data_IF_787991970992
#
_entry.id   IF_787991970992
#
_cell.length_a   1.000
_cell.length_b   1.000
_cell.length_c   1.000
_cell.angle_alpha   90.00
_cell.angle_beta   90.00
_cell.angle_gamma   90.00
#
_symmetry.space_group_name_H-M   'P 1'
#
loop_
_entity.id
_entity.type
_entity.pdbx_description
1 polymer ?
#
# COMPACT_ATOMS: atom_id res chain seq x y z
N UNK A 1 19.88 -21.95 -25.36
CA UNK A 1 20.06 -21.44 -24.56
C UNK A 1 20.00 -21.20 -22.97
N UNK A 2 20.74 -20.36 -22.45
CA UNK A 2 21.66 -20.55 -21.24
C UNK A 2 20.62 -19.60 -20.22
N UNK A 3 20.08 -21.00 -19.43
CA UNK A 3 19.24 -20.88 -18.69
C UNK A 3 19.68 -19.76 -16.66
N UNK A 4 19.28 -18.95 -16.88
CA UNK A 4 19.32 -18.22 -15.46
C UNK A 4 19.44 -18.92 -14.12
N UNK A 5 20.05 -19.54 -13.46
CA UNK A 5 20.22 -19.98 -12.13
C UNK A 5 19.95 -18.98 -11.16
N UNK A 6 19.30 -18.63 -10.51
CA UNK A 6 19.25 -17.80 -9.65
C UNK A 6 19.93 -18.74 -8.29
N UNK A 7 20.95 -17.90 -7.76
CA UNK A 7 21.70 -18.75 -6.58
C UNK A 7 21.23 -17.85 -5.25
N UNK A 8 20.92 -18.74 -4.49
CA UNK A 8 20.71 -18.63 -3.13
C UNK A 8 21.20 -19.43 -2.14
N UNK A 9 21.90 -17.55 -1.16
CA UNK A 9 22.90 -17.91 -0.31
C UNK A 9 22.40 -17.98 0.77
N UNK A 10 22.89 -19.57 1.23
CA UNK A 10 23.65 -19.95 2.88
C UNK A 10 23.92 -19.67 3.70
N UNK A 11 23.74 -19.24 4.99
CA UNK A 11 24.49 -18.57 6.01
C UNK A 11 25.11 -19.48 7.25
N UNK A 12 26.81 -19.46 6.44
CA UNK A 12 27.81 -20.13 7.93
C UNK A 12 28.28 -19.19 8.24
N UNK A 13 27.53 -19.05 9.83
CA UNK A 13 28.51 -18.14 10.74
C UNK A 13 29.67 -18.41 11.36
N UNK A 14 30.07 -17.58 10.86
CA UNK A 14 31.65 -17.36 12.04
C UNK A 14 31.58 -15.69 12.69
N UNK A 15 32.61 -15.49 14.15
CA UNK A 15 31.89 -14.48 14.94
C UNK A 15 33.27 -13.35 14.80
N UNK A 16 33.02 -12.38 15.51
CA UNK A 16 33.99 -11.68 16.04
C UNK A 16 35.34 -11.25 15.79
N UNK A 17 35.45 -9.85 15.74
CA UNK A 17 36.47 -8.79 16.50
C UNK A 17 35.89 -7.54 16.82
N UNK A 18 36.21 -7.05 17.84
CA UNK A 18 35.97 -5.57 18.22
C UNK A 18 37.18 -4.89 17.71
N UNK A 19 36.87 -3.63 17.43
CA UNK A 19 38.06 -2.42 17.32
C UNK A 19 37.59 -1.04 17.18
N UNK A 20 37.62 0.06 18.47
CA UNK A 20 36.90 1.12 18.67
C UNK A 20 38.35 2.33 17.33
N UNK A 21 37.01 3.53 16.91
CA UNK A 21 38.16 5.17 16.43
C UNK A 21 37.76 5.39 15.59
N UNK A 22 36.81 6.61 15.33
CA UNK A 22 36.80 7.66 14.42
C UNK A 22 36.18 7.59 12.90
N UNK A 23 35.45 7.43 12.74
CA UNK A 23 34.82 8.13 11.37
C UNK A 23 33.25 8.22 11.36
N UNK A 24 32.47 8.74 11.84
CA UNK A 24 30.63 9.05 12.13
C UNK A 24 30.54 9.61 10.64
N UNK A 25 31.38 10.11 9.54
CA UNK A 25 30.92 10.43 8.22
C UNK A 25 31.05 9.58 7.07
N UNK A 26 31.68 8.09 7.02
CA UNK A 26 32.24 7.43 5.70
C UNK A 26 31.14 6.43 5.79
N UNK A 27 30.66 6.40 6.66
CA UNK A 27 29.64 4.56 6.70
C UNK A 27 28.04 5.16 5.97
N UNK A 28 28.19 5.88 5.19
CA UNK A 28 26.82 6.71 4.74
C UNK A 28 26.94 6.12 2.93
N UNK A 29 28.00 5.95 2.75
CA UNK A 29 28.66 5.65 1.31
C UNK A 29 28.47 4.69 0.53
N UNK A 30 27.39 4.33 -0.21
CA UNK A 30 27.31 3.26 -1.08
C UNK A 30 26.70 2.14 -0.44
N UNK A 31 25.28 2.36 -0.06
CA UNK A 31 24.00 1.01 0.11
C UNK A 31 23.76 0.77 -1.42
N UNK A 32 24.28 1.16 -2.37
CA UNK A 32 24.00 0.79 -3.77
C UNK A 32 25.62 0.70 -4.74
N UNK A 33 25.32 -0.68 -5.23
CA UNK A 33 26.18 -1.49 -5.92
C UNK A 33 26.18 -1.11 -7.65
N UNK A 34 26.80 -0.13 -8.12
CA UNK A 34 26.65 0.02 -9.54
C UNK A 34 26.93 -1.11 -10.36
N UNK A 35 27.77 -2.07 -10.18
CA UNK A 35 28.46 -2.68 -10.82
C UNK A 35 27.15 -4.13 -11.24
N UNK A 36 26.47 -4.59 -9.95
CA UNK A 36 26.17 -5.53 -10.47
C UNK A 36 24.26 -5.06 -10.06
N UNK A 37 24.00 -3.10 -10.35
CA UNK A 37 22.67 -2.79 -10.45
C UNK A 37 22.05 -3.39 -9.20
N UNK A 38 22.48 -3.13 -7.78
CA UNK A 38 22.07 -3.59 -7.01
C UNK A 38 22.09 -2.73 -5.22
N UNK A 39 20.55 -3.07 -4.95
CA UNK A 39 20.23 -2.04 -3.57
C UNK A 39 20.96 -3.14 -2.58
N UNK A 40 22.32 -2.68 -1.98
CA UNK A 40 22.54 -3.40 -0.72
C UNK A 40 21.71 -3.34 0.95
N UNK A 41 20.88 -2.49 0.72
CA UNK A 41 19.53 -2.47 1.67
C UNK A 41 18.95 -3.02 2.03
N UNK A 42 17.89 -3.58 0.49
CA UNK A 42 17.15 -4.61 0.25
C UNK A 42 17.73 -5.78 -0.25
N UNK A 43 19.14 -6.27 -0.40
CA UNK A 43 19.78 -6.83 -1.18
C UNK A 43 19.18 -7.28 -2.42
N UNK A 44 18.22 -6.40 -2.98
CA UNK A 44 17.36 -6.49 -4.37
C UNK A 44 18.90 -6.05 -5.52
N UNK A 45 18.57 -6.81 -6.50
CA UNK A 45 19.23 -6.42 -8.31
C UNK A 45 18.10 -5.97 -8.95
N UNK A 46 18.51 -4.83 -10.03
CA UNK A 46 17.65 -4.20 -10.54
C UNK A 46 18.23 -4.46 -12.07
N UNK A 47 17.07 -4.59 -12.71
CA UNK A 47 17.29 -4.52 -14.44
C UNK A 47 17.69 -4.01 -15.12
N UNK A 48 17.75 -2.29 -14.70
CA UNK A 48 18.88 -1.35 -15.29
C UNK A 48 19.21 -0.38 -13.91
N UNK A 49 19.69 0.66 -14.99
CA UNK A 49 20.31 1.78 -13.91
C UNK A 49 19.48 2.91 -13.56
N UNK A 50 17.90 2.91 -14.42
CA UNK A 50 17.40 4.56 -13.95
C UNK A 50 16.60 3.44 -13.03
N UNK A 51 16.26 2.19 -13.33
CA UNK A 51 15.21 1.20 -12.31
C UNK A 51 15.99 1.35 -10.83
N UNK A 52 17.13 1.42 -10.92
CA UNK A 52 18.41 1.05 -9.83
C UNK A 52 18.14 2.97 -8.96
N UNK A 53 18.26 3.73 -10.29
CA UNK A 53 18.21 5.35 -9.83
C UNK A 53 17.20 5.36 -9.34
N UNK A 54 15.54 5.16 -9.69
CA UNK A 54 14.18 5.44 -9.61
C UNK A 54 14.01 5.12 -7.81
N UNK A 55 14.75 3.59 -7.28
CA UNK A 55 14.73 2.91 -6.39
C UNK A 55 15.73 3.62 -5.19
N UNK A 56 16.66 4.08 -5.68
CA UNK A 56 17.68 5.41 -4.48
C UNK A 56 17.17 6.36 -4.39
N UNK A 57 16.15 7.20 -5.44
CA UNK A 57 15.50 8.00 -5.19
C UNK A 57 14.11 8.06 -4.36
N UNK A 58 13.96 6.86 -4.00
CA UNK A 58 13.18 6.58 -2.74
C UNK A 58 13.64 5.17 -1.75
N UNK A 59 15.11 5.50 -1.61
CA UNK A 59 15.86 4.15 -0.68
C UNK A 59 15.46 4.49 0.50
N UNK A 60 15.06 5.76 1.01
CA UNK A 60 14.93 6.11 2.41
C UNK A 60 13.82 5.33 2.91
N UNK A 61 12.72 5.20 2.02
CA UNK A 61 12.02 3.96 1.95
C UNK A 61 12.52 2.71 2.77
N UNK A 62 13.64 2.13 2.85
CA UNK A 62 13.85 1.10 3.42
C UNK A 62 14.20 1.39 5.02
N UNK A 63 14.60 2.28 5.15
CA UNK A 63 15.21 2.63 6.35
C UNK A 63 14.12 2.74 7.51
N UNK A 64 12.68 3.20 6.98
CA UNK A 64 11.76 4.10 7.76
C UNK A 64 10.19 3.24 7.57
N UNK A 65 10.55 2.66 6.35
CA UNK A 65 9.00 2.46 6.37
C UNK A 65 8.41 0.99 6.19
N UNK A 66 9.91 -0.32 5.89
CA UNK A 66 9.30 -1.27 5.42
C UNK A 66 9.29 -2.29 7.12
N UNK A 67 8.19 -3.38 7.02
CA UNK A 67 8.44 -3.65 8.60
C UNK A 67 7.86 -4.67 8.46
N UNK A 68 7.78 -6.21 9.18
CA UNK A 68 6.71 -7.35 9.10
C UNK A 68 7.43 -8.38 7.79
N UNK A 69 8.72 -8.90 8.19
CA UNK A 69 9.14 -9.84 7.50
C UNK A 69 8.26 -11.29 7.73
N UNK A 70 8.14 -11.40 6.34
CA UNK A 70 7.53 -12.67 6.27
C UNK A 70 8.17 -14.24 5.25
N UNK A 71 8.07 -14.66 5.77
CA UNK A 71 8.68 -16.14 4.66
C UNK A 71 7.77 -16.35 3.25
N UNK A 72 8.32 -16.17 2.02
CA UNK A 72 7.67 -15.92 1.01
C UNK A 72 6.75 -17.28 0.47
N UNK A 73 6.05 -16.90 -0.33
CA UNK A 73 5.08 -18.32 -0.58
C UNK A 73 5.73 -19.65 -1.22
N UNK A 74 7.01 -19.57 -1.77
CA UNK A 74 7.80 -20.20 -1.77
C UNK A 74 8.77 -20.80 -1.33
N UNK A 75 8.56 -20.86 0.00
CA UNK A 75 9.61 -20.96 1.12
C UNK A 75 10.85 -20.55 1.16
N UNK A 76 11.58 -20.22 -0.21
CA UNK A 76 13.33 -20.20 -0.36
C UNK A 76 13.62 -18.61 -0.04
N UNK A 77 12.54 -17.82 0.90
CA UNK A 77 13.51 -16.48 1.05
C UNK A 77 12.26 -16.11 2.19
N UNK A 78 12.75 -14.32 2.37
CA UNK A 78 11.77 -13.82 3.10
C UNK A 78 11.27 -12.35 2.66
N UNK A 79 10.25 -11.50 2.86
CA UNK A 79 10.12 -10.53 2.25
C UNK A 79 9.75 -9.56 3.02
N UNK A 80 9.83 -8.27 3.58
CA UNK A 80 8.88 -7.56 4.30
C UNK A 80 7.51 -6.71 3.26
N UNK A 81 6.65 -7.51 4.42
CA UNK A 81 5.14 -7.39 3.50
C UNK A 81 4.37 -6.25 4.44
N UNK A 82 4.57 -5.42 4.90
CA UNK A 82 4.43 -3.95 5.64
C UNK A 82 4.73 -2.63 5.08
N UNK A 83 4.60 -1.53 4.48
CA UNK A 83 5.35 -0.33 3.93
C UNK A 83 4.36 1.01 4.68
N UNK A 84 4.89 1.83 5.35
CA UNK A 84 4.39 3.13 5.81
C UNK A 84 5.42 3.87 5.49
N UNK A 85 4.68 4.59 4.83
CA UNK A 85 5.12 6.36 3.99
C UNK A 85 4.37 7.19 4.27
N UNK A 86 3.03 7.24 5.53
CA UNK A 86 2.87 8.01 5.83
C UNK A 86 3.79 9.73 6.26
N UNK A 87 2.82 10.93 5.64
CA UNK A 87 2.99 11.93 6.06
C UNK A 87 4.56 12.18 5.64
N UNK A 88 5.36 11.64 4.15
CA UNK A 88 6.73 11.31 3.79
C UNK A 88 6.56 12.75 2.83
N UNK A 89 5.50 13.48 2.60
CA UNK A 89 5.76 14.45 1.57
C UNK A 89 6.02 14.23 0.13
N UNK A 90 5.89 12.96 -0.10
CA UNK A 90 6.05 12.22 -1.01
C UNK A 90 5.28 12.98 -2.67
N UNK A 91 5.63 12.85 -3.76
CA UNK A 91 5.30 13.55 -4.72
C UNK A 91 5.33 11.84 -6.29
N UNK A 92 6.03 11.11 -5.84
CA UNK A 92 6.13 9.91 -6.34
C UNK A 92 6.63 8.62 -5.99
N UNK A 93 5.91 7.08 -6.28
CA UNK A 93 6.18 6.51 -5.61
C UNK A 93 6.52 5.10 -6.27
N UNK A 94 7.16 5.22 -7.70
CA UNK A 94 7.56 4.68 -8.77
C UNK A 94 8.31 3.34 -8.47
N UNK A 95 8.95 3.79 -7.31
CA UNK A 95 9.84 2.85 -6.86
C UNK A 95 9.06 1.38 -6.27
N UNK A 96 7.80 2.11 -5.42
CA UNK A 96 6.91 0.41 -4.76
C UNK A 96 6.57 -0.29 -5.78
N UNK A 97 6.90 -0.19 -7.18
CA UNK A 97 6.34 -1.43 -7.88
C UNK A 97 6.94 -2.58 -7.77
N UNK A 98 8.42 -2.05 -7.48
CA UNK A 98 9.06 -3.30 -7.06
C UNK A 98 8.96 -4.32 -5.92
N UNK A 99 8.14 -3.97 -4.98
CA UNK A 99 7.60 -4.74 -3.76
C UNK A 99 6.34 -5.43 -4.05
N UNK A 100 6.68 -6.57 -4.98
CA UNK A 100 5.36 -7.19 -4.98
C UNK A 100 4.67 -8.02 -3.72
N UNK A 101 5.63 -7.99 -2.75
CA UNK A 101 5.16 -8.92 -1.68
C UNK A 101 4.56 -7.83 -0.44
N UNK A 102 4.01 -6.77 -0.71
CA UNK A 102 3.77 -5.78 -0.08
C UNK A 102 2.04 -6.75 0.05
N UNK A 103 2.00 -6.25 1.33
CA UNK A 103 0.26 -6.92 1.44
C UNK A 103 -0.74 -5.55 2.49
N UNK A 104 0.32 -4.80 3.10
CA UNK A 104 0.20 -3.43 3.93
C UNK A 104 0.71 -2.53 3.14
N UNK A 105 -0.30 -1.29 3.29
CA UNK A 105 0.58 -0.23 2.48
C UNK A 105 -0.18 1.04 3.23
N UNK A 106 0.74 2.31 4.08
CA UNK A 106 0.13 3.35 4.15
C UNK A 106 0.73 4.35 3.07
N UNK A 107 0.25 4.94 2.36
CA UNK A 107 0.76 6.29 1.41
C UNK A 107 -0.25 7.54 1.97
N UNK A 108 -0.81 7.08 2.94
CA UNK A 108 -1.67 8.67 3.13
C UNK A 108 -0.77 9.99 3.14
N UNK A 109 -1.33 10.83 3.37
CA UNK A 109 -0.80 12.53 3.46
C UNK A 109 0.93 12.55 2.88
N UNK A 110 0.90 12.10 1.50
CA UNK A 110 1.56 12.84 0.54
C UNK A 110 0.95 13.66 -0.66
N UNK A 111 1.75 14.18 -1.65
CA UNK A 111 1.70 15.05 -2.34
C UNK A 111 1.33 14.05 -3.91
N UNK A 112 1.06 12.78 -3.88
CA UNK A 112 0.61 11.68 -4.71
C UNK A 112 -0.18 12.36 -5.78
N UNK A 113 -0.42 12.21 -7.27
CA UNK A 113 -1.21 12.33 -8.21
C UNK A 113 -1.40 11.18 -8.98
N UNK A 114 -0.34 10.35 -9.27
CA UNK A 114 -0.11 9.34 -9.97
C UNK A 114 -0.06 8.33 -8.82
N UNK A 115 -1.15 7.33 -9.30
CA UNK A 115 -1.18 5.72 -8.41
C UNK A 115 -0.66 4.36 -8.70
N UNK A 116 -0.73 4.72 -10.49
CA UNK A 116 0.01 3.33 -11.29
C UNK A 116 0.94 2.68 -10.65
N UNK A 117 1.81 3.22 -10.08
CA UNK A 117 2.95 2.44 -9.35
C UNK A 117 1.86 0.77 -8.63
N UNK A 118 1.30 1.20 -7.98
CA UNK A 118 0.00 0.20 -6.74
C UNK A 118 -0.36 -1.12 -8.25
N UNK A 119 -0.08 -0.58 -9.94
CA UNK A 119 -0.66 -1.82 -10.54
C UNK A 119 0.27 -2.97 -10.26
N UNK A 120 1.42 -3.27 -9.77
CA UNK A 120 1.99 -4.08 -9.62
C UNK A 120 1.57 -4.83 -8.42
N UNK A 121 1.28 -4.28 -7.50
CA UNK A 121 1.11 -4.66 -5.83
C UNK A 121 -0.59 -5.45 -5.99
N UNK A 122 -0.69 -6.14 -7.14
CA UNK A 122 -1.79 -7.30 -6.82
C UNK A 122 -2.26 -7.99 -5.28
N UNK A 123 -1.44 -8.31 -4.82
CA UNK A 123 -1.91 -9.06 -3.76
C UNK A 123 -1.75 -8.15 -2.62
N UNK A 124 -1.77 -6.98 -2.64
CA UNK A 124 -2.13 -6.25 -1.36
C UNK A 124 -3.64 -6.40 -0.98
N UNK A 125 -3.62 -6.20 0.99
CA UNK A 125 -4.86 -7.10 1.39
C UNK A 125 -5.63 -5.17 2.08
N UNK A 126 -4.29 -4.76 2.67
CA UNK A 126 -4.58 -3.59 3.41
C UNK A 126 -4.24 -2.08 2.70
N UNK A 127 -5.05 -1.15 2.40
CA UNK A 127 -4.61 -0.01 1.87
C UNK A 127 -5.05 1.51 2.02
N UNK A 128 -4.09 2.47 2.56
CA UNK A 128 -4.46 3.98 3.20
C UNK A 128 -3.47 4.92 2.04
N UNK A 129 -4.82 5.11 1.21
CA UNK A 129 -4.43 6.11 0.16
C UNK A 129 -5.42 7.34 -0.20
N UNK A 130 -5.39 8.55 -0.63
CA UNK A 130 -5.82 9.56 -1.32
C UNK A 130 -7.18 9.79 -2.32
N UNK A 131 -6.50 9.03 -3.08
CA UNK A 131 -7.49 9.13 -4.38
C UNK A 131 -7.47 7.63 -5.25
N UNK A 132 -8.47 7.08 -5.67
CA UNK A 132 -8.25 5.95 -6.85
C UNK A 132 -7.59 6.26 -7.89
N UNK A 133 -7.70 5.14 -8.47
CA UNK A 133 -8.07 3.97 -8.83
C UNK A 133 -7.41 2.67 -8.58
N UNK A 134 -8.45 2.18 -7.79
CA UNK A 134 -7.97 0.74 -6.73
C UNK A 134 -8.79 -0.64 -7.93
N UNK A 135 -9.20 -0.57 -8.87
CA UNK A 135 -9.89 -1.72 -9.28
C UNK A 135 -9.67 -2.89 -9.58
N UNK A 136 -7.77 -2.45 -9.98
CA UNK A 136 -6.90 -3.64 -9.83
C UNK A 136 -6.54 -4.77 -9.04
N UNK A 137 -6.80 -4.15 -7.45
CA UNK A 137 -6.36 -4.59 -6.76
C UNK A 137 -7.36 -5.46 -5.86
N UNK A 138 -7.35 -6.70 -6.45
CA UNK A 138 -8.36 -7.68 -6.48
C UNK A 138 -8.51 -8.91 -5.23
N UNK A 139 -7.71 -8.10 -4.34
CA UNK A 139 -7.78 -9.12 -2.88
C UNK A 139 -7.83 -8.03 -1.61
N UNK A 140 -7.95 -6.44 -2.52
CA UNK A 140 -8.10 -5.95 -1.30
C UNK A 140 -9.41 -6.10 -0.59
N UNK A 141 -8.93 -6.30 0.92
CA UNK A 141 -10.16 -6.59 2.03
C UNK A 141 -10.01 -5.01 2.77
N UNK A 142 -9.40 -4.58 2.73
CA UNK A 142 -9.41 -3.51 3.81
C UNK A 142 -8.94 -2.17 2.70
N UNK A 143 -10.05 -0.58 2.97
CA UNK A 143 -9.25 0.53 2.14
C UNK A 143 -9.78 1.72 3.36
N UNK A 144 -9.06 2.25 3.19
CA UNK A 144 -8.92 3.29 3.67
C UNK A 144 -8.80 4.79 2.99
N UNK A 145 -9.71 5.71 2.58
CA UNK A 145 -9.45 6.99 2.09
C UNK A 145 -10.19 8.31 3.61
N UNK A 146 -9.99 7.75 4.05
CA UNK A 146 -10.52 9.15 5.17
C UNK A 146 -9.31 10.36 4.86
N UNK A 147 -10.54 11.45 5.67
CA UNK A 147 -9.91 12.62 5.54
C UNK A 147 -9.15 13.15 4.58
N UNK A 148 -9.97 13.03 3.46
CA UNK A 148 -10.22 13.75 1.96
C UNK A 148 -10.53 14.38 1.37
N UNK A 149 -10.93 14.54 0.17
CA UNK A 149 -11.82 15.61 -0.51
C UNK A 149 -12.49 15.20 -1.14
N UNK A 150 -12.89 13.99 -1.06
CA UNK A 150 -13.93 13.10 -2.22
C UNK A 150 -15.46 13.60 -2.19
N UNK A 151 -16.06 13.85 -3.06
CA UNK A 151 -17.27 14.37 -3.16
C UNK A 151 -18.66 13.10 -3.29
N UNK A 152 -17.72 12.27 -4.51
CA UNK A 152 -18.71 11.09 -5.36
C UNK A 152 -17.47 10.14 -5.02
N UNK A 153 -18.48 8.67 -4.97
CA UNK A 153 -17.32 7.18 -5.24
C UNK A 153 -17.25 6.63 -6.78
N UNK A 154 -17.53 7.56 -7.73
CA UNK A 154 -17.31 6.87 -9.11
C UNK A 154 -16.15 6.04 -9.63
N UNK A 155 -16.41 4.77 -10.04
CA UNK A 155 -15.30 4.27 -10.45
C UNK A 155 -14.24 3.53 -8.88
N UNK A 156 -15.06 3.81 -7.99
CA UNK A 156 -14.63 2.90 -6.95
C UNK A 156 -15.04 1.15 -7.17
N UNK A 157 -14.30 0.72 -6.94
CA UNK A 157 -14.85 -0.91 -7.01
C UNK A 157 -13.81 -2.03 -6.40
N UNK A 158 -14.59 -2.77 -5.28
CA UNK A 158 -13.87 -3.85 -4.81
C UNK A 158 -14.33 -4.52 -3.93
N UNK A 159 -15.13 -6.16 -4.70
CA UNK A 159 -15.67 -6.97 -4.75
C UNK A 159 -14.95 -7.49 -3.72
N UNK A 160 -13.63 -7.59 -2.97
CA UNK A 160 -12.94 -7.98 -2.11
C UNK A 160 -13.05 -7.51 -0.49
N UNK A 161 -13.84 -6.34 -1.18
CA UNK A 161 -13.61 -5.04 0.23
C UNK A 161 -14.41 -5.75 1.26
N UNK A 162 -13.88 -6.04 2.58
CA UNK A 162 -14.79 -5.97 3.91
C UNK A 162 -14.85 -4.83 4.81
N UNK A 163 -14.21 -4.02 4.63
CA UNK A 163 -14.31 -2.40 4.99
C UNK A 163 -13.64 -1.63 4.30
N UNK A 164 -14.31 -0.54 4.67
CA UNK A 164 -14.07 0.80 3.82
C UNK A 164 -14.14 1.93 4.40
N UNK A 165 -13.24 2.66 4.58
CA UNK A 165 -13.24 3.81 5.53
C UNK A 165 -12.96 5.41 4.87
N UNK A 166 -14.09 5.59 4.82
CA UNK A 166 -14.45 7.31 3.99
C UNK A 166 -14.68 8.10 5.26
N UNK A 167 -14.00 8.44 6.53
CA UNK A 167 -14.69 9.34 7.34
C UNK A 167 -13.85 10.81 7.08
N UNK A 168 -14.69 11.77 7.22
CA UNK A 168 -13.97 12.97 7.13
C UNK A 168 -13.83 13.84 5.41
N UNK A 169 -14.57 13.09 4.51
CA UNK A 169 -14.80 13.52 3.15
C UNK A 169 -15.58 14.49 3.12
N UNK A 170 -16.05 14.80 1.52
CA UNK A 170 -17.07 16.20 1.31
C UNK A 170 -18.31 15.30 0.61
N UNK A 171 -18.31 13.51 0.92
CA UNK A 171 -19.45 12.69 0.02
C UNK A 171 -20.62 13.69 0.30
N UNK A 172 -21.59 13.82 -0.88
CA UNK A 172 -22.57 14.32 -0.29
C UNK A 172 -23.89 13.01 -0.93
N UNK A 173 -23.76 12.06 -2.32
CA UNK A 173 -23.84 10.94 -2.18
C UNK A 173 -23.28 9.64 -2.01
N UNK A 174 -23.89 8.59 -2.25
CA UNK A 174 -23.09 6.98 -2.03
C UNK A 174 -23.29 6.14 -3.16
N UNK A 175 -24.26 6.74 -4.50
CA UNK A 175 -23.98 6.31 -5.52
C UNK A 175 -23.29 5.56 -6.20
N UNK A 176 -23.72 4.22 -6.22
CA UNK A 176 -22.41 3.18 -6.79
C UNK A 176 -21.70 2.63 -5.51
N UNK A 177 -22.36 2.42 -4.24
CA UNK A 177 -22.62 1.82 -3.13
C UNK A 177 -23.53 0.29 -3.58
N UNK A 178 -23.26 -0.59 -4.55
CA UNK A 178 -23.81 -1.62 -5.13
C UNK A 178 -23.48 -2.80 -4.13
N UNK A 179 -24.28 -3.96 -4.63
CA UNK A 179 -23.48 -5.23 -4.41
C UNK A 179 -22.78 -5.92 -5.57
N UNK A 180 -23.04 -5.06 -6.74
CA UNK A 180 -22.21 -5.37 -7.60
C UNK A 180 -20.69 -5.10 -7.33
N UNK A 181 -20.31 -4.16 -7.09
CA UNK A 181 -18.85 -3.63 -7.01
C UNK A 181 -18.59 -3.80 -5.16
N UNK A 182 -19.62 -4.32 -4.28
CA UNK A 182 -18.81 -4.41 -2.70
C UNK A 182 -19.80 -5.91 -2.26
N UNK A 183 -19.48 -6.53 -2.79
CA UNK A 183 -20.47 -7.82 -2.60
C UNK A 183 -19.44 -9.04 -0.82
N UNK A 184 -18.24 -8.40 -0.49
CA UNK A 184 -18.19 -8.76 0.73
C UNK A 184 -18.43 -7.98 2.00
N UNK A 185 -18.97 -6.63 1.41
CA UNK A 185 -18.27 -5.07 2.35
C UNK A 185 -19.27 -5.47 3.85
N UNK A 186 -18.69 -5.47 4.90
CA UNK A 186 -18.93 -5.44 6.25
C UNK A 186 -18.77 -4.59 6.85
N UNK A 187 -18.14 -3.31 6.87
CA UNK A 187 -18.00 -2.55 7.62
C UNK A 187 -18.13 -1.29 6.72
N UNK A 188 -18.94 0.04 6.46
CA UNK A 188 -18.44 0.82 5.99
C UNK A 188 -18.91 2.27 7.25
N UNK A 189 -17.59 3.12 6.79
CA UNK A 189 -17.34 4.46 7.82
C UNK A 189 -17.81 5.44 6.70
N UNK A 190 -18.72 6.58 6.87
CA UNK A 190 -18.92 7.87 6.34
C UNK A 190 -19.23 8.98 7.82
N UNK A 191 -18.68 8.37 8.64
CA UNK A 191 -18.59 9.89 9.39
C UNK A 191 -18.13 11.31 9.27
N UNK A 192 -18.68 11.76 9.75
CA UNK A 192 -17.71 13.21 9.29
C UNK A 192 -17.56 13.90 7.97
N UNK A 193 -19.12 13.17 6.55
CA UNK A 193 -19.40 13.21 5.61
C UNK A 193 -20.57 14.22 5.47
N UNK A 194 -21.36 14.79 3.99
CA UNK A 194 -22.16 16.07 4.18
C UNK A 194 -23.24 15.12 3.46
N UNK A 195 -23.69 13.61 3.44
CA UNK A 195 -24.74 13.27 2.40
C UNK A 195 -25.95 13.71 3.01
N UNK A 196 -26.58 13.74 1.70
CA UNK A 196 -27.59 14.31 1.50
C UNK A 196 -28.80 13.42 1.47
N UNK A 197 -28.53 12.05 1.38
CA UNK A 197 -29.37 11.01 1.25
C UNK A 197 -28.47 9.71 1.89
N UNK A 198 -28.90 8.81 1.81
CA UNK A 198 -28.40 7.29 2.36
C UNK A 198 -29.36 6.99 1.06
N UNK A 199 -30.12 6.80 0.22
CA UNK A 199 -30.86 6.16 -0.91
C UNK A 199 -29.11 5.72 -1.89
N UNK A 200 -29.29 4.29 -2.18
CA UNK A 200 -28.30 3.78 -2.92
C UNK A 200 -27.36 2.92 -2.19
N UNK A 201 -27.49 2.91 -0.72
CA UNK A 201 -26.67 1.64 -0.23
C UNK A 201 -27.59 0.58 -0.22
N UNK A 202 -27.16 -0.15 -1.35
CA UNK A 202 -27.38 -1.84 -1.43
C UNK A 202 -26.11 -2.75 -1.11
N UNK A 203 -25.87 -3.42 0.43
CA UNK A 203 -24.81 -3.93 0.79
C UNK A 203 -25.49 -5.25 1.48
N UNK A 204 -25.95 -6.17 1.06
CA UNK A 204 -26.11 -7.45 1.32
C UNK A 204 -25.52 -8.09 2.42
N UNK A 205 -24.04 -7.82 3.06
CA UNK A 205 -23.00 -8.05 3.78
C UNK A 205 -23.06 -7.48 4.98
N UNK A 206 -23.42 -6.08 4.79
CA UNK A 206 -23.01 -4.97 5.61
C UNK A 206 -23.97 -5.04 6.85
N UNK A 207 -22.80 -5.42 7.91
CA UNK A 207 -22.90 -5.14 10.01
C UNK A 207 -22.70 -4.64 10.36
N UNK A 208 -21.97 -3.11 9.64
CA UNK A 208 -21.78 -1.86 11.00
C UNK A 208 -21.42 -1.00 9.54
N UNK A 209 -22.84 0.29 9.95
CA UNK A 209 -22.92 1.15 9.02
C UNK A 209 -22.60 2.39 10.12
N UNK A 210 -21.63 3.18 9.90
CA UNK A 210 -21.91 4.83 10.73
C UNK A 210 -21.64 5.42 9.68
N UNK A 211 -22.33 6.76 10.13
CA UNK A 211 -22.97 7.60 9.43
C UNK A 211 -22.79 8.76 10.07
N UNK A 212 -22.65 10.18 9.42
CA UNK A 212 -22.30 11.27 9.93
C UNK A 212 -24.07 11.50 10.93
N UNK A 213 -23.74 12.43 12.40
CA UNK A 213 -24.65 12.59 13.25
C UNK A 213 -25.60 13.10 12.12
N UNK A 214 -25.33 14.11 11.23
CA UNK A 214 -27.04 14.90 10.79
C UNK A 214 -27.66 13.90 9.90
N UNK A 215 -27.40 12.55 9.55
CA UNK A 215 -28.19 12.31 8.59
C UNK A 215 -29.11 10.81 8.92
N UNK A 216 -30.23 11.13 9.01
CA UNK A 216 -31.18 9.77 9.45
C UNK A 216 -31.06 8.29 8.10
N UNK A 217 -30.76 6.95 8.18
CA UNK A 217 -30.85 6.22 7.80
C UNK A 217 -31.98 6.04 6.70
N UNK A 218 -31.82 5.73 5.67
CA UNK A 218 -32.99 5.60 4.65
C UNK A 218 -32.55 4.59 3.97
N UNK A 219 -32.50 3.07 4.25
CA UNK A 219 -32.11 1.84 3.61
C UNK A 219 -32.29 0.36 4.02
N UNK A 220 -32.29 -0.71 3.37
CA UNK A 220 -32.36 -1.71 3.93
C UNK A 220 -31.13 -2.20 4.05
N UNK A 221 -30.58 -2.23 5.50
CA UNK A 221 -29.69 -3.85 5.85
C UNK A 221 -30.67 -5.03 6.60
N UNK A 222 -30.54 -6.16 5.73
CA UNK A 222 -31.00 -7.34 5.30
C UNK A 222 -29.94 -7.94 6.42
#
# INVERSE_FOLDING_TARGET
PPQQQGLVPAYSGETDSEEEGGEKDEKEGRMTDWVKLACLLCRRQFPSKEALIRHQQLSELHKVGLSLLCRTGNGLGHAFVKLDLKDKGLNDIAAISSYIHLRFLDISNNRLIDLSPLASLTQLLWLKARRQPFAHLNYLQWLSMAVNQLTELDGLVGPALESLNLTGNSIKTVKGLQSSCFANLVTLELRGNHLDTTDGINLPNLRRLYLPSSCSFKGTVT
#
